data_IF_783652397415
#
_entry.id   IF_783652397415
#
_cell.length_a   1.000
_cell.length_b   1.000
_cell.length_c   1.000
_cell.angle_alpha   90.00
_cell.angle_beta   90.00
_cell.angle_gamma   90.00
#
_symmetry.space_group_name_H-M   'P 1'
#
loop_
_entity.id
_entity.type
_entity.pdbx_description
1 polymer ?
#
# COMPACT_ATOMS: atom_id res chain seq x y z
N UNK A 1 4.63 -66.37 -94.36
CA UNK A 1 4.78 -64.61 -93.42
C UNK A 1 3.97 -65.29 -92.54
N UNK A 2 5.01 -65.28 -91.03
CA UNK A 2 4.46 -65.37 -89.91
C UNK A 2 4.23 -64.50 -89.06
N UNK A 3 3.40 -63.84 -88.54
CA UNK A 3 2.82 -63.15 -87.58
C UNK A 3 2.73 -63.86 -85.78
N UNK A 4 4.31 -63.33 -85.56
CA UNK A 4 4.02 -63.52 -83.94
C UNK A 4 3.82 -62.56 -83.41
N UNK A 5 2.46 -63.53 -82.71
CA UNK A 5 1.81 -62.60 -81.44
C UNK A 5 2.15 -62.23 -80.17
N UNK A 6 2.68 -61.46 -79.58
CA UNK A 6 3.32 -61.23 -78.24
C UNK A 6 2.12 -60.63 -77.27
N UNK A 7 1.61 -61.71 -76.64
CA UNK A 7 0.99 -61.42 -75.55
C UNK A 7 1.79 -60.62 -74.03
N UNK A 8 1.46 -59.50 -73.89
CA UNK A 8 2.57 -58.68 -72.35
C UNK A 8 1.67 -59.21 -71.69
N UNK A 9 1.82 -59.92 -70.65
CA UNK A 9 1.08 -60.38 -69.75
C UNK A 9 1.48 -59.05 -68.47
N UNK A 10 0.75 -57.97 -68.04
CA UNK A 10 0.79 -56.63 -67.21
C UNK A 10 0.37 -57.57 -66.07
N UNK A 11 1.25 -58.02 -64.80
CA UNK A 11 1.02 -58.13 -63.42
C UNK A 11 0.96 -56.98 -62.99
N UNK A 12 -0.55 -56.82 -62.57
CA UNK A 12 -0.65 -55.71 -61.72
C UNK A 12 -0.12 -56.03 -60.40
N UNK A 13 0.73 -56.07 -59.77
CA UNK A 13 0.86 -55.91 -58.50
C UNK A 13 -0.11 -54.96 -57.68
N UNK A 14 -1.24 -55.32 -56.62
CA UNK A 14 -2.20 -54.82 -56.28
C UNK A 14 -1.57 -54.68 -54.30
N UNK A 15 -0.86 -53.43 -54.35
CA UNK A 15 0.18 -53.35 -52.96
C UNK A 15 -0.97 -52.95 -52.30
N UNK A 16 -1.43 -53.50 -51.47
CA UNK A 16 -2.36 -53.29 -50.30
C UNK A 16 -1.56 -52.85 -49.09
N UNK A 17 -1.63 -51.15 -48.99
CA UNK A 17 -0.86 -50.74 -48.10
C UNK A 17 -2.05 -51.14 -46.37
N UNK A 18 -1.55 -51.83 -45.89
CA UNK A 18 -1.96 -52.24 -44.43
C UNK A 18 -1.66 -50.42 -43.95
N UNK A 19 -2.06 -49.83 -43.60
CA UNK A 19 -1.68 -48.89 -42.58
C UNK A 19 -1.98 -49.45 -41.28
N UNK A 20 -0.46 -49.45 -40.93
CA UNK A 20 -0.20 -50.05 -39.59
C UNK A 20 -0.83 -48.76 -38.65
N UNK A 21 -2.13 -49.16 -38.02
CA UNK A 21 -2.80 -47.76 -37.06
C UNK A 21 -1.31 -47.73 -36.48
N UNK A 22 -1.46 -46.41 -35.99
CA UNK A 22 -0.01 -45.88 -35.40
C UNK A 22 -0.06 -45.64 -34.08
N UNK A 23 0.11 -46.49 -32.70
CA UNK A 23 -0.82 -46.60 -31.59
C UNK A 23 0.07 -45.74 -30.53
N UNK A 24 -0.22 -44.62 -29.82
CA UNK A 24 0.47 -43.81 -29.07
C UNK A 24 0.65 -45.05 -27.67
N UNK A 25 1.59 -44.78 -26.97
CA UNK A 25 2.24 -45.61 -25.66
C UNK A 25 1.26 -44.87 -24.84
N UNK A 26 0.73 -45.54 -23.52
CA UNK A 26 -0.03 -44.57 -22.71
C UNK A 26 0.47 -45.73 -21.62
N UNK A 27 1.60 -45.55 -20.92
CA UNK A 27 1.68 -46.63 -19.68
C UNK A 27 1.03 -46.27 -18.45
N UNK A 28 0.54 -45.42 -17.80
CA UNK A 28 -0.51 -45.30 -16.54
C UNK A 28 -1.55 -45.97 -17.31
N UNK A 29 -2.01 -46.83 -16.67
CA UNK A 29 -3.36 -47.49 -16.29
C UNK A 29 -4.21 -46.39 -16.32
N UNK A 30 -4.25 -45.60 -15.42
CA UNK A 30 -5.46 -44.89 -14.84
C UNK A 30 -5.49 -43.60 -16.05
N UNK A 31 -4.42 -43.10 -16.87
CA UNK A 31 -4.57 -42.28 -17.79
C UNK A 31 -5.17 -43.49 -19.17
N UNK A 32 -5.06 -44.40 -19.16
CA UNK A 32 -5.51 -45.17 -20.46
C UNK A 32 -6.89 -45.19 -20.04
N UNK A 33 -7.25 -45.77 -18.86
CA UNK A 33 -8.17 -46.00 -17.87
C UNK A 33 -9.56 -44.82 -18.43
N UNK A 34 -8.95 -43.39 -18.30
CA UNK A 34 -9.45 -42.07 -18.37
C UNK A 34 -9.58 -42.19 -19.98
N UNK A 35 -9.05 -42.66 -21.10
CA UNK A 35 -9.27 -42.03 -22.12
C UNK A 35 -10.36 -43.53 -22.57
N UNK A 36 -10.15 -44.42 -22.15
CA UNK A 36 -11.14 -45.04 -22.09
C UNK A 36 -12.93 -45.17 -21.52
N UNK A 37 -12.52 -44.18 -21.00
CA UNK A 37 -13.67 -43.95 -19.63
C UNK A 37 -14.62 -42.24 -20.95
N UNK A 38 -13.44 -41.87 -21.42
CA UNK A 38 -14.02 -40.96 -22.62
C UNK A 38 -14.08 -41.47 -24.08
N UNK A 39 -14.21 -42.83 -24.17
CA UNK A 39 -14.61 -43.11 -25.58
C UNK A 39 -13.13 -42.84 -27.11
N UNK A 40 -12.06 -42.50 -25.89
CA UNK A 40 -10.88 -42.54 -27.03
C UNK A 40 -10.29 -43.73 -27.49
N UNK A 41 -10.49 -44.57 -26.57
CA UNK A 41 -9.89 -45.94 -26.84
C UNK A 41 -10.88 -46.80 -26.77
N UNK A 42 -10.56 -48.51 -25.84
CA UNK A 42 -11.86 -49.51 -26.12
C UNK A 42 -10.88 -50.70 -25.66
N UNK A 43 -11.17 -51.68 -24.99
CA UNK A 43 -11.11 -53.07 -24.25
C UNK A 43 -10.26 -53.16 -23.20
N UNK A 44 -9.26 -54.03 -22.72
CA UNK A 44 -8.40 -54.24 -21.54
C UNK A 44 -7.55 -53.43 -21.21
N UNK A 45 -7.26 -52.79 -20.75
CA UNK A 45 -5.79 -52.24 -20.62
C UNK A 45 -4.12 -52.60 -21.19
N UNK A 46 -3.63 -52.38 -21.90
CA UNK A 46 -2.73 -52.64 -22.66
C UNK A 46 -1.68 -52.05 -23.16
N UNK A 47 -1.49 -50.69 -22.45
CA UNK A 47 -0.64 -49.68 -22.50
C UNK A 47 -0.63 -48.59 -24.28
N UNK A 48 -1.53 -48.94 -24.87
CA UNK A 48 -1.55 -48.03 -26.23
C UNK A 48 -3.00 -47.60 -26.49
N UNK A 49 -3.20 -46.62 -27.26
CA UNK A 49 -4.61 -46.05 -27.24
C UNK A 49 -4.33 -45.43 -29.09
N UNK A 50 -5.29 -45.98 -29.94
CA UNK A 50 -4.96 -45.40 -31.37
C UNK A 50 -4.76 -44.45 -31.36
N UNK A 51 -3.73 -43.66 -32.19
CA UNK A 51 -3.25 -42.44 -32.94
C UNK A 51 -4.13 -41.67 -33.15
N UNK A 52 -5.40 -42.14 -33.90
CA UNK A 52 -5.75 -41.74 -34.85
C UNK A 52 -7.18 -41.22 -34.16
N UNK A 53 -7.16 -41.60 -32.67
CA UNK A 53 -8.53 -41.36 -31.92
C UNK A 53 -8.27 -40.23 -30.94
N UNK A 54 -7.08 -40.02 -30.92
CA UNK A 54 -6.63 -38.72 -29.94
C UNK A 54 -6.01 -37.67 -30.98
N UNK A 55 -5.42 -38.01 -31.50
CA UNK A 55 -4.98 -36.68 -32.89
C UNK A 55 -5.90 -35.63 -33.30
N UNK A 56 -6.97 -35.55 -33.05
CA UNK A 56 -7.39 -34.70 -33.50
C UNK A 56 -8.37 -33.94 -32.27
N UNK A 57 -8.36 -34.71 -31.09
CA UNK A 57 -8.78 -34.08 -29.73
C UNK A 57 -8.80 -32.54 -29.43
N UNK A 58 -9.29 -31.54 -29.43
CA UNK A 58 -9.17 -30.27 -29.16
C UNK A 58 -9.37 -30.00 -27.36
N UNK A 59 -10.16 -31.45 -26.78
CA UNK A 59 -10.20 -30.91 -25.08
C UNK A 59 -9.94 -32.16 -24.64
N UNK A 60 -9.14 -31.89 -23.43
CA UNK A 60 -8.95 -33.42 -23.61
C UNK A 60 -8.88 -32.38 -21.56
N UNK A 61 -10.39 -33.50 -21.06
CA UNK A 61 -10.40 -33.27 -19.30
C UNK A 61 -10.56 -34.70 -18.59
N UNK A 62 -9.34 -34.73 -17.84
CA UNK A 62 -9.12 -35.73 -17.54
C UNK A 62 -8.26 -35.48 -15.28
N UNK A 63 -9.52 -34.73 -14.89
CA UNK A 63 -8.55 -34.37 -13.71
C UNK A 63 -9.50 -35.17 -12.48
N UNK A 64 -8.83 -35.82 -11.25
CA UNK A 64 -9.02 -36.18 -10.21
C UNK A 64 -8.75 -38.27 -10.87
N UNK A 65 -8.24 -38.17 -11.74
CA UNK A 65 -7.86 -39.78 -11.97
C UNK A 65 -6.94 -40.34 -11.68
N UNK A 66 -6.14 -40.01 -10.48
CA UNK A 66 -4.89 -40.54 -10.18
C UNK A 66 -3.54 -40.89 -10.68
N UNK A 67 -3.84 -39.93 -12.10
CA UNK A 67 -2.74 -40.40 -13.30
C UNK A 67 -1.60 -39.93 -12.76
N UNK A 68 -0.33 -40.68 -12.75
CA UNK A 68 0.95 -40.31 -11.91
C UNK A 68 2.00 -40.11 -13.41
N UNK A 69 1.67 -40.28 -14.64
CA UNK A 69 2.35 -40.33 -15.82
C UNK A 69 1.67 -40.22 -17.06
N UNK A 70 1.53 -38.71 -17.91
CA UNK A 70 0.86 -38.41 -19.11
C UNK A 70 1.69 -38.58 -19.92
N UNK A 71 2.41 -39.58 -20.40
CA UNK A 71 3.62 -40.10 -21.54
C UNK A 71 1.96 -40.67 -22.72
N UNK A 72 2.75 -40.01 -23.76
CA UNK A 72 1.33 -40.44 -25.24
C UNK A 72 0.67 -39.17 -25.26
N UNK A 73 0.87 -37.95 -24.24
CA UNK A 73 0.13 -36.85 -24.33
C UNK A 73 0.68 -35.75 -25.81
N UNK A 74 2.02 -36.03 -25.82
CA UNK A 74 2.39 -35.47 -27.48
C UNK A 74 1.88 -35.93 -28.34
N UNK A 75 1.48 -36.78 -28.34
CA UNK A 75 0.40 -37.37 -29.58
C UNK A 75 -0.99 -36.68 -29.90
N UNK A 76 -1.52 -35.93 -28.84
CA UNK A 76 -2.80 -34.87 -28.76
C UNK A 76 -2.67 -33.52 -29.41
N UNK A 77 -2.33 -33.79 -30.49
CA UNK A 77 -1.48 -32.66 -31.71
C UNK A 77 -2.28 -31.88 -31.99
N UNK A 78 -3.57 -32.03 -32.04
CA UNK A 78 -4.96 -30.53 -31.83
C UNK A 78 -4.96 -30.17 -30.39
N UNK A 79 -4.32 -30.14 -29.58
CA UNK A 79 -5.21 -29.68 -28.14
C UNK A 79 -5.06 -28.32 -28.03
N UNK A 80 -6.43 -27.82 -27.60
CA UNK A 80 -6.11 -26.37 -27.24
C UNK A 80 -6.29 -26.23 -25.68
N UNK A 81 -7.07 -27.34 -24.94
CA UNK A 81 -7.05 -27.16 -23.99
C UNK A 81 -7.18 -28.67 -23.17
N UNK A 82 -6.51 -28.67 -21.77
CA UNK A 82 -5.83 -29.76 -21.34
C UNK A 82 -5.95 -29.40 -19.46
N UNK A 83 -6.91 -30.15 -19.18
CA UNK A 83 -7.19 -29.89 -17.57
C UNK A 83 -6.82 -31.50 -17.16
N UNK A 84 -5.43 -31.52 -16.52
CA UNK A 84 -5.18 -33.03 -15.74
C UNK A 84 -5.18 -32.40 -13.63
N UNK A 85 -5.89 -31.60 -13.39
CA UNK A 85 -5.63 -31.33 -12.33
C UNK A 85 -6.14 -32.10 -10.88
N UNK A 86 -5.55 -32.21 -9.89
CA UNK A 86 -6.40 -33.54 -8.57
C UNK A 86 -5.52 -34.55 -9.27
N UNK A 87 -4.32 -34.80 -9.79
CA UNK A 87 -3.68 -36.25 -10.03
C UNK A 87 -2.48 -35.91 -9.35
N UNK A 88 -1.67 -37.06 -9.56
CA UNK A 88 -0.29 -36.99 -8.92
C UNK A 88 0.83 -37.21 -9.91
N UNK A 89 0.63 -36.08 -11.01
CA UNK A 89 1.79 -35.82 -12.10
C UNK A 89 2.87 -35.17 -11.08
N UNK A 90 4.27 -35.89 -11.25
CA UNK A 90 5.34 -35.11 -10.73
C UNK A 90 6.30 -34.77 -11.76
N UNK A 91 5.79 -34.80 -13.05
CA UNK A 91 6.13 -33.54 -14.08
C UNK A 91 5.17 -33.65 -15.34
N UNK A 92 5.29 -32.97 -15.95
CA UNK A 92 4.61 -33.02 -17.40
C UNK A 92 5.76 -32.55 -18.47
N UNK A 93 5.17 -33.53 -19.94
CA UNK A 93 5.85 -32.54 -20.62
C UNK A 93 4.66 -32.40 -21.85
N UNK A 94 4.55 -30.79 -22.14
CA UNK A 94 3.54 -30.17 -22.71
C UNK A 94 4.13 -29.54 -24.31
N UNK A 95 5.49 -29.65 -24.22
CA UNK A 95 6.22 -29.12 -25.59
C UNK A 95 5.00 -29.15 -26.91
N UNK A 96 5.20 -30.57 -26.98
CA UNK A 96 4.34 -31.07 -28.72
C UNK A 96 2.94 -30.18 -28.49
N UNK A 97 2.33 -29.87 -28.04
CA UNK A 97 1.06 -28.87 -27.74
C UNK A 97 1.08 -27.50 -27.91
N UNK A 98 1.92 -27.62 -29.53
CA UNK A 98 1.86 -26.09 -29.23
C UNK A 98 0.23 -25.35 -30.33
N UNK A 99 -0.62 -25.73 -29.79
CA UNK A 99 -2.06 -25.25 -29.92
C UNK A 99 -2.35 -24.87 -28.61
N UNK A 100 -1.78 -24.94 -27.57
CA UNK A 100 -2.39 -25.40 -26.37
C UNK A 100 -2.85 -23.52 -25.71
N UNK A 101 -4.15 -23.60 -25.48
CA UNK A 101 -4.72 -22.00 -24.96
C UNK A 101 -5.03 -22.21 -23.42
N UNK A 102 -5.27 -23.13 -22.74
CA UNK A 102 -5.77 -23.39 -21.62
C UNK A 102 -5.01 -24.85 -21.06
N UNK A 103 -3.96 -24.60 -20.20
CA UNK A 103 -3.57 -25.44 -19.17
C UNK A 103 -4.23 -25.22 -17.74
N UNK A 104 -4.69 -26.35 -17.22
CA UNK A 104 -4.83 -26.78 -16.17
C UNK A 104 -4.03 -28.11 -15.37
N UNK A 105 -2.98 -27.55 -14.41
CA UNK A 105 -2.36 -28.60 -13.97
C UNK A 105 -2.37 -28.45 -12.45
N UNK A 106 -3.18 -27.83 -11.75
CA UNK A 106 -3.14 -27.87 -10.40
C UNK A 106 -3.43 -28.89 -9.43
N UNK A 107 -3.20 -28.88 -8.33
CA UNK A 107 -3.07 -29.90 -7.48
C UNK A 107 -2.61 -30.85 -7.72
N UNK A 108 -1.18 -30.98 -8.14
CA UNK A 108 -0.55 -32.40 -8.58
C UNK A 108 0.85 -32.03 -7.72
N UNK A 109 1.96 -32.94 -7.75
CA UNK A 109 2.95 -32.93 -7.35
C UNK A 109 4.30 -32.06 -8.29
N UNK A 110 4.09 -31.61 -9.33
CA UNK A 110 4.71 -30.91 -9.67
C UNK A 110 6.03 -30.04 -9.51
N UNK A 111 7.32 -30.43 -9.80
CA UNK A 111 8.37 -29.87 -9.13
C UNK A 111 8.97 -28.88 -10.38
N UNK A 112 8.53 -28.86 -11.52
CA UNK A 112 8.66 -28.29 -13.06
C UNK A 112 8.00 -27.81 -13.45
N UNK A 113 8.03 -26.69 -14.43
CA UNK A 113 6.89 -26.75 -15.51
C UNK A 113 7.45 -26.14 -16.91
N UNK A 114 7.67 -26.58 -17.78
CA UNK A 114 7.95 -25.86 -19.07
C UNK A 114 6.82 -25.62 -19.92
N UNK A 115 6.38 -24.21 -19.68
CA UNK A 115 5.44 -23.55 -21.27
C UNK A 115 5.72 -23.47 -22.40
N UNK A 116 7.44 -23.07 -22.63
CA UNK A 116 7.73 -22.48 -23.33
C UNK A 116 7.65 -22.49 -25.14
N UNK A 117 7.01 -23.39 -25.42
CA UNK A 117 6.73 -24.01 -26.61
C UNK A 117 5.21 -23.53 -27.02
N UNK A 118 4.24 -23.59 -25.99
CA UNK A 118 3.08 -23.43 -25.74
C UNK A 118 2.81 -21.98 -25.59
N UNK A 119 3.18 -20.86 -26.86
CA UNK A 119 3.31 -19.60 -26.85
C UNK A 119 1.61 -18.73 -27.12
N UNK A 120 0.63 -20.14 -27.40
CA UNK A 120 -0.88 -19.56 -27.84
C UNK A 120 -1.53 -19.65 -26.01
N UNK A 121 -0.62 -19.71 -25.25
CA UNK A 121 -1.60 -20.32 -23.16
C UNK A 121 -2.14 -18.45 -23.38
N UNK A 122 -3.63 -18.64 -22.86
CA UNK A 122 -4.45 -17.99 -22.52
C UNK A 122 -4.58 -17.61 -21.57
N UNK A 123 -4.58 -19.24 -20.59
CA UNK A 123 -5.09 -19.82 -19.19
C UNK A 123 -4.05 -20.46 -18.71
N UNK A 124 -3.50 -20.13 -17.63
CA UNK A 124 -2.44 -20.97 -16.93
C UNK A 124 -2.96 -21.30 -15.60
N UNK A 125 -3.33 -22.25 -14.82
CA UNK A 125 -3.47 -22.41 -13.62
C UNK A 125 -2.82 -23.73 -13.07
N UNK A 126 -1.64 -23.54 -11.96
CA UNK A 126 -0.36 -24.83 -11.65
C UNK A 126 -0.68 -24.49 -10.18
N UNK A 127 -1.85 -23.70 -10.12
CA UNK A 127 -1.95 -23.65 -7.87
C UNK A 127 -1.56 -25.06 -7.43
N UNK A 128 -1.07 -25.04 -5.94
CA UNK A 128 -0.92 -26.58 -5.21
C UNK A 128 0.23 -27.29 -5.80
N UNK A 129 1.38 -26.97 -6.23
CA UNK A 129 2.16 -27.64 -6.59
C UNK A 129 3.90 -27.38 -5.91
N UNK A 130 4.69 -28.11 -6.39
CA UNK A 130 5.81 -27.90 -5.29
C UNK A 130 6.78 -27.09 -6.68
N UNK A 131 6.61 -26.44 -7.56
CA UNK A 131 7.16 -25.28 -8.66
C UNK A 131 8.25 -24.38 -7.97
N UNK A 132 9.65 -24.41 -7.70
CA UNK A 132 10.56 -23.43 -7.63
C UNK A 132 10.68 -22.29 -8.27
N UNK A 133 10.77 -22.33 -9.76
CA UNK A 133 10.19 -21.44 -10.78
C UNK A 133 9.49 -21.36 -12.22
N UNK A 134 9.09 -20.11 -12.42
CA UNK A 134 7.91 -20.52 -13.66
C UNK A 134 8.14 -18.88 -14.67
N UNK A 135 8.41 -19.56 -15.37
CA UNK A 135 9.23 -19.23 -16.76
C UNK A 135 7.69 -18.81 -17.89
N UNK A 136 7.28 -17.65 -18.20
CA UNK A 136 5.67 -16.89 -18.47
C UNK A 136 6.49 -15.77 -19.55
N UNK A 137 7.40 -16.14 -19.61
CA UNK A 137 8.18 -14.34 -20.82
C UNK A 137 7.70 -15.01 -22.03
N UNK A 138 7.72 -16.04 -22.41
CA UNK A 138 7.10 -16.74 -24.05
C UNK A 138 5.63 -16.62 -24.31
N UNK A 139 4.66 -16.74 -23.20
CA UNK A 139 3.13 -16.76 -23.38
C UNK A 139 3.13 -15.54 -23.23
N UNK A 140 3.01 -14.70 -23.97
CA UNK A 140 2.26 -13.32 -24.38
C UNK A 140 1.25 -13.02 -23.86
N UNK A 141 0.32 -13.62 -24.66
CA UNK A 141 -1.02 -14.02 -24.44
C UNK A 141 -2.01 -14.30 -23.51
N UNK A 142 -1.24 -14.44 -22.03
CA UNK A 142 -1.83 -14.72 -21.20
C UNK A 142 -2.71 -13.92 -20.72
N UNK A 143 -3.78 -13.94 -20.37
CA UNK A 143 -5.28 -12.94 -19.76
C UNK A 143 -5.25 -13.79 -18.08
N UNK A 144 -5.02 -15.01 -17.68
CA UNK A 144 -5.56 -15.61 -16.61
C UNK A 144 -3.73 -16.80 -16.33
N UNK A 145 -3.36 -16.05 -15.01
CA UNK A 145 -2.00 -16.76 -14.05
C UNK A 145 -2.53 -17.38 -12.97
N UNK A 146 -2.58 -18.33 -12.82
CA UNK A 146 -2.65 -18.61 -11.19
C UNK A 146 -1.70 -19.69 -10.92
N UNK A 147 -1.07 -19.36 -9.97
CA UNK A 147 0.31 -20.30 -9.34
C UNK A 147 0.11 -20.39 -7.81
N UNK A 148 -0.55 -19.71 -7.19
CA UNK A 148 -0.57 -20.03 -5.53
C UNK A 148 -0.45 -20.84 -5.38
N UNK A 149 0.45 -21.20 -3.91
CA UNK A 149 0.63 -22.29 -3.02
C UNK A 149 1.85 -22.95 -3.89
N UNK A 150 3.05 -22.42 -3.86
CA UNK A 150 3.87 -23.00 -4.79
C UNK A 150 5.22 -22.46 -3.75
N UNK A 151 6.77 -22.85 -4.35
CA UNK A 151 8.00 -21.95 -3.48
C UNK A 151 8.63 -21.25 -4.88
N UNK A 152 7.71 -20.35 -5.61
CA UNK A 152 8.28 -19.82 -6.47
C UNK A 152 8.98 -18.42 -5.68
N UNK A 153 10.09 -18.10 -5.72
CA UNK A 153 10.77 -16.91 -5.49
C UNK A 153 10.95 -15.83 -6.41
N UNK A 154 10.92 -16.00 -7.33
CA UNK A 154 11.02 -14.86 -8.89
C UNK A 154 10.11 -15.14 -9.99
N UNK A 155 9.49 -14.59 -10.32
CA UNK A 155 8.42 -14.45 -11.36
C UNK A 155 8.68 -12.90 -12.38
N UNK A 156 8.50 -13.15 -13.47
CA UNK A 156 8.93 -11.96 -14.66
C UNK A 156 7.71 -11.89 -15.65
N UNK A 157 6.51 -11.46 -15.19
CA UNK A 157 5.39 -11.12 -15.97
C UNK A 157 4.89 -9.88 -16.65
N UNK A 158 6.12 -8.85 -17.24
CA UNK A 158 6.39 -8.14 -17.83
C UNK A 158 6.13 -7.91 -19.13
N UNK A 159 5.96 -9.57 -19.90
CA UNK A 159 5.83 -9.65 -20.91
C UNK A 159 4.32 -9.94 -21.29
N UNK A 160 3.55 -10.52 -20.39
CA UNK A 160 2.44 -10.86 -20.19
C UNK A 160 1.03 -9.80 -20.61
N UNK A 161 1.39 -8.68 -20.83
CA UNK A 161 0.84 -7.66 -21.01
C UNK A 161 -0.75 -7.75 -20.72
N UNK A 162 -1.07 -9.05 -21.27
CA UNK A 162 -2.58 -8.82 -21.16
C UNK A 162 -3.83 -9.59 -19.84
N UNK A 163 -2.60 -9.72 -19.06
CA UNK A 163 -3.25 -10.23 -18.06
C UNK A 163 -4.27 -9.53 -17.33
N UNK A 164 -5.30 -10.36 -17.25
CA UNK A 164 -6.66 -9.74 -16.58
C UNK A 164 -6.80 -10.16 -14.81
N UNK A 165 -6.33 -11.26 -14.73
CA UNK A 165 -6.09 -11.76 -13.44
C UNK A 165 -5.32 -12.97 -13.05
N UNK A 166 -4.59 -12.39 -12.26
CA UNK A 166 -3.05 -12.69 -11.17
C UNK A 166 -3.08 -13.20 -10.10
N UNK A 167 -2.88 -14.64 -9.82
CA UNK A 167 -3.14 -15.25 -8.18
C UNK A 167 -1.60 -15.69 -8.05
N UNK A 168 -0.75 -15.21 -7.03
CA UNK A 168 0.51 -16.20 -6.43
C UNK A 168 0.57 -15.90 -5.44
N UNK A 169 -0.23 -15.99 -5.15
CA UNK A 169 -0.46 -16.07 -3.28
C UNK A 169 0.25 -17.24 -2.08
N UNK A 170 0.89 -17.18 -1.28
CA UNK A 170 1.50 -18.46 -0.90
C UNK A 170 2.95 -18.92 -1.35
N UNK A 171 3.90 -18.00 -2.01
CA UNK A 171 4.67 -18.28 -2.55
C UNK A 171 6.33 -17.53 -1.73
N UNK A 172 7.13 -16.89 -2.01
CA UNK A 172 8.34 -17.03 -1.55
C UNK A 172 8.78 -15.26 -2.73
N UNK A 173 7.84 -14.67 -3.14
CA UNK A 173 8.15 -13.68 -4.06
C UNK A 173 8.55 -12.21 -3.73
N UNK A 174 9.90 -12.33 -3.56
CA UNK A 174 10.27 -10.48 -2.70
C UNK A 174 9.74 -9.16 -3.56
N UNK A 175 9.22 -9.03 -4.81
CA UNK A 175 9.33 -8.15 -5.52
C UNK A 175 8.76 -8.41 -6.85
N UNK A 176 7.72 -7.62 -7.25
CA UNK A 176 6.38 -8.23 -8.66
C UNK A 176 6.69 -6.62 -9.13
N UNK A 177 6.70 -7.04 -10.66
CA UNK A 177 6.58 -5.88 -11.53
C UNK A 177 5.36 -5.76 -12.35
N UNK A 178 4.53 -4.94 -12.07
CA UNK A 178 2.42 -5.16 -12.81
C UNK A 178 2.97 -3.34 -13.77
N UNK A 179 4.19 -2.82 -14.08
CA UNK A 179 3.50 -1.70 -14.70
C UNK A 179 3.53 -1.98 -16.11
N UNK A 180 3.46 -3.30 -16.68
CA UNK A 180 2.91 -3.42 -18.11
C UNK A 180 1.58 -4.31 -17.69
N UNK A 181 1.21 -4.51 -17.33
CA UNK A 181 -0.51 -5.19 -16.84
C UNK A 181 -1.53 -4.35 -16.51
N UNK A 182 -1.91 -3.29 -17.70
CA UNK A 182 -3.13 -2.23 -17.25
C UNK A 182 -4.43 -2.67 -17.03
N UNK A 183 -4.67 -3.72 -17.33
CA UNK A 183 -5.79 -4.59 -17.41
C UNK A 183 -6.16 -5.67 -16.45
N UNK A 184 -5.01 -5.37 -15.55
CA UNK A 184 -5.24 -6.19 -14.22
C UNK A 184 -6.51 -5.62 -13.65
N UNK A 185 -7.49 -6.71 -13.46
CA UNK A 185 -8.26 -6.57 -12.32
C UNK A 185 -8.48 -7.44 -11.08
N UNK A 186 -7.76 -8.75 -10.89
CA UNK A 186 -7.86 -9.15 -9.95
C UNK A 186 -6.23 -9.75 -9.21
N UNK A 187 -6.00 -9.45 -8.43
CA UNK A 187 -4.24 -9.36 -8.05
C UNK A 187 -4.35 -10.03 -6.71
N UNK A 188 -3.91 -11.15 -6.64
CA UNK A 188 -3.96 -11.75 -5.11
C UNK A 188 -2.58 -12.32 -4.99
N UNK A 189 -1.91 -11.81 -3.78
CA UNK A 189 0.13 -11.80 -3.66
C UNK A 189 -0.04 -12.18 -1.96
N UNK A 190 -1.34 -12.44 -1.40
CA UNK A 190 -1.18 -13.05 0.02
C UNK A 190 -0.44 -13.90 0.41
N UNK A 191 0.61 -13.69 1.77
CA UNK A 191 1.67 -15.10 2.19
C UNK A 191 3.10 -15.18 1.15
N UNK A 192 3.34 -13.93 0.76
CA UNK A 192 4.67 -13.98 -0.33
C UNK A 192 5.66 -12.57 1.22
N UNK A 193 6.55 -12.28 0.41
CA UNK A 193 7.80 -11.30 0.70
C UNK A 193 8.47 -9.74 0.23
N UNK A 194 6.77 -9.77 -0.32
CA UNK A 194 6.72 -7.54 -1.10
C UNK A 194 7.22 -6.65 0.15
N UNK A 195 7.63 -6.24 0.20
CA UNK A 195 8.31 -5.00 0.64
C UNK A 195 8.10 -3.87 0.03
N UNK A 196 7.72 -3.30 -0.97
CA UNK A 196 6.77 -2.49 -2.05
C UNK A 196 5.79 -3.37 -3.39
N UNK A 197 5.13 -2.58 -3.41
CA UNK A 197 3.47 -2.73 -4.09
C UNK A 197 3.48 -1.30 -5.10
N UNK A 198 3.44 -1.57 -6.31
CA UNK A 198 3.40 -0.03 -7.45
C UNK A 198 2.22 -0.60 -8.15
N UNK A 199 0.99 0.10 -7.83
CA UNK A 199 -0.08 -0.42 -8.61
C UNK A 199 -0.89 0.50 -9.06
N UNK A 200 0.28 1.70 -9.91
CA UNK A 200 -0.19 3.05 -10.76
C UNK A 200 -0.68 3.34 -11.89
N UNK A 201 -0.14 1.75 -12.34
CA UNK A 201 -0.10 1.30 -13.39
C UNK A 201 -1.84 0.52 -14.03
N UNK A 202 -2.33 -0.19 -12.66
CA UNK A 202 -3.22 -0.53 -13.06
C UNK A 202 -4.67 -0.22 -12.20
N UNK A 203 -5.36 0.52 -13.23
CA UNK A 203 -6.03 1.32 -12.99
C UNK A 203 -7.76 0.59 -13.16
N UNK A 204 -7.58 -0.52 -13.84
CA UNK A 204 -8.43 -1.75 -13.88
C UNK A 204 -8.98 -2.50 -13.04
N UNK A 205 -8.00 -2.48 -11.61
CA UNK A 205 -7.63 -3.11 -10.50
C UNK A 205 -9.52 -3.01 -9.54
N UNK A 206 -10.06 -4.21 -9.47
CA UNK A 206 -10.94 -4.80 -8.76
C UNK A 206 -11.28 -4.70 -7.54
N UNK A 207 -10.03 -6.05 -7.35
CA UNK A 207 -9.83 -6.62 -6.56
C UNK A 207 -8.45 -6.90 -5.91
N UNK A 208 -8.09 -6.73 -4.56
CA UNK A 208 -6.56 -6.62 -4.10
C UNK A 208 -6.39 -7.43 -2.91
N UNK A 209 -5.94 -8.48 -3.11
CA UNK A 209 -5.36 -9.29 -1.65
C UNK A 209 -3.40 -9.11 -1.64
N UNK A 210 -3.24 -8.47 -0.83
CA UNK A 210 -1.69 -8.31 -0.18
C UNK A 210 -1.34 -8.34 0.79
N UNK A 211 -2.16 -9.07 1.64
CA UNK A 211 -1.92 -9.12 2.99
C UNK A 211 -0.92 -10.28 3.55
N UNK A 212 -0.79 -10.67 4.75
CA UNK A 212 0.87 -11.29 4.93
C UNK A 212 1.73 -11.35 4.05
N UNK A 213 2.17 -9.57 4.14
CA UNK A 213 3.02 -9.52 3.37
C UNK A 213 4.48 -8.40 4.24
N UNK A 214 5.53 -7.73 3.55
CA UNK A 214 6.27 -7.11 4.28
C UNK A 214 6.45 -5.63 3.97
N UNK A 215 5.04 -4.63 3.62
CA UNK A 215 5.05 -3.65 2.91
C UNK A 215 4.92 -2.54 4.04
N UNK A 216 5.01 -1.51 3.55
CA UNK A 216 5.90 -0.47 4.59
C UNK A 216 4.82 0.64 4.43
N UNK A 217 4.28 0.73 2.93
CA UNK A 217 3.69 1.83 2.10
C UNK A 217 2.73 0.95 1.45
N UNK A 218 1.32 1.56 1.31
CA UNK A 218 -0.03 1.16 0.00
C UNK A 218 -0.23 2.06 -0.69
N UNK A 219 -0.26 2.50 -1.89
CA UNK A 219 -1.24 3.96 -1.99
C UNK A 219 -1.79 3.25 -3.36
N UNK A 220 -3.31 3.31 -3.20
CA UNK A 220 -4.33 2.80 -4.08
C UNK A 220 -5.01 4.13 -5.09
N UNK A 221 -4.62 5.38 -4.69
CA UNK A 221 -5.32 6.81 -5.43
C UNK A 221 -5.73 6.32 -6.59
N UNK A 222 -4.67 5.80 -7.38
CA UNK A 222 -5.06 4.75 -8.73
C UNK A 222 -5.73 4.01 -9.09
N UNK A 223 -6.60 3.79 -8.34
CA UNK A 223 -7.23 2.91 -8.88
C UNK A 223 -8.31 2.74 -8.28
N UNK A 224 -9.69 3.50 -8.75
CA UNK A 224 -11.00 3.80 -8.50
C UNK A 224 -11.83 2.66 -8.67
N UNK A 225 -11.70 1.59 -9.46
CA UNK A 225 -12.37 0.31 -9.23
C UNK A 225 -12.20 -0.21 -8.22
N UNK A 226 -11.92 -0.78 -6.88
CA UNK A 226 -11.18 -1.55 -6.10
C UNK A 226 -12.65 -1.52 -5.25
N UNK A 227 -13.21 -2.85 -5.41
CA UNK A 227 -13.92 -3.31 -4.05
C UNK A 227 -13.84 -4.09 -3.04
N UNK A 228 -12.73 -5.04 -3.41
CA UNK A 228 -12.12 -5.65 -2.29
C UNK A 228 -10.43 -5.51 -1.85
N UNK A 229 -9.98 -5.01 -0.98
CA UNK A 229 -9.33 -4.49 -0.33
C UNK A 229 -8.58 -5.14 0.65
N UNK A 230 -7.92 -6.35 1.21
CA UNK A 230 -7.13 -6.99 1.93
C UNK A 230 -5.35 -6.48 1.98
N UNK A 231 -5.29 -5.64 2.68
CA UNK A 231 -3.78 -5.14 2.76
C UNK A 231 -3.26 -5.63 4.50
N UNK A 232 -3.93 -6.66 5.40
CA UNK A 232 -3.69 -6.80 6.69
C UNK A 232 -2.37 -7.40 7.07
N UNK A 233 -2.18 -7.72 8.12
CA UNK A 233 -0.51 -8.26 8.19
C UNK A 233 0.54 -7.96 7.59
N UNK A 234 0.67 -6.52 7.70
CA UNK A 234 1.80 -5.75 7.04
C UNK A 234 2.74 -5.50 7.82
N UNK A 235 3.97 -4.06 7.35
CA UNK A 235 4.45 -3.67 8.67
C UNK A 235 3.96 -1.80 7.97
N UNK A 236 2.62 -1.39 7.57
CA UNK A 236 2.32 -0.52 6.51
C UNK A 236 2.24 0.58 7.77
N UNK A 237 2.72 2.01 7.32
CA UNK A 237 3.37 3.10 8.26
C UNK A 237 2.45 3.92 7.10
N UNK A 238 2.15 4.02 5.75
CA UNK A 238 1.40 4.44 5.23
C UNK A 238 0.25 4.06 4.31
N UNK A 239 -0.66 4.48 4.37
CA UNK A 239 -1.98 3.72 3.58
C UNK A 239 -2.91 5.18 2.93
N UNK A 240 -2.83 4.67 1.54
CA UNK A 240 -3.87 5.97 0.99
C UNK A 240 -4.73 5.18 0.55
N UNK A 241 -5.59 5.28 1.18
CA UNK A 241 -7.46 4.62 0.17
C UNK A 241 -7.92 5.44 -0.56
N UNK A 242 -7.22 6.76 -0.71
CA UNK A 242 -8.51 7.87 -1.71
C UNK A 242 -8.17 7.79 -2.78
N UNK A 243 -9.18 6.79 -3.69
CA UNK A 243 -9.12 6.43 -4.70
C UNK A 243 -10.90 7.11 -5.38
N UNK A 244 -11.35 7.57 -4.74
CA UNK A 244 -12.66 8.27 -4.85
C UNK A 244 -13.94 7.02 -4.90
N UNK A 245 -13.34 5.78 -4.55
CA UNK A 245 -14.66 4.97 -4.31
C UNK A 245 -14.50 3.98 -3.05
N UNK A 246 -14.36 5.02 -1.84
CA UNK A 246 -14.22 4.28 -0.19
C UNK A 246 -15.18 3.93 0.19
N UNK A 247 -16.64 4.19 -0.05
CA UNK A 247 -18.22 3.94 0.03
C UNK A 247 -18.37 2.88 -0.31
N UNK A 248 -17.83 2.23 -1.18
CA UNK A 248 -18.08 0.83 -1.91
C UNK A 248 -17.36 -0.46 -1.41
N UNK A 249 -16.26 0.12 -1.10
CA UNK A 249 -14.86 -0.64 -1.33
C UNK A 249 -14.89 -1.49 0.41
N UNK A 250 -14.94 -2.83 0.52
CA UNK A 250 -14.55 -3.64 1.90
C UNK A 250 -13.36 -3.57 1.81
N UNK A 251 -12.83 -3.32 3.13
CA UNK A 251 -11.13 -2.82 3.14
C UNK A 251 -10.58 -3.47 4.50
N UNK A 252 -9.73 -4.77 4.57
CA UNK A 252 -8.55 -4.85 5.32
C UNK A 252 -7.81 -4.37 5.52
N UNK A 253 -7.41 -3.80 6.81
CA UNK A 253 -6.27 -3.80 6.86
C UNK A 253 -5.50 -3.63 8.16
N UNK A 254 -6.23 -4.79 8.82
CA UNK A 254 -5.78 -5.03 10.66
C UNK A 254 -4.20 -5.20 10.29
N UNK A 255 -4.06 -5.79 11.78
CA UNK A 255 -2.51 -6.22 11.89
C UNK A 255 -1.17 -4.89 11.65
N UNK A 256 -1.91 -4.19 10.98
CA UNK A 256 -0.54 -3.04 10.86
C UNK A 256 -0.39 -2.12 12.02
N UNK A 257 0.57 -2.92 12.73
CA UNK A 257 0.70 -2.55 14.04
C UNK A 257 1.28 -0.89 14.73
N UNK A 258 2.07 -0.27 13.07
CA UNK A 258 2.69 1.10 12.88
C UNK A 258 1.71 2.16 12.57
N UNK A 259 0.60 1.48 11.99
CA UNK A 259 -0.21 2.46 11.06
C UNK A 259 -1.45 3.38 12.28
N UNK A 260 -0.63 4.56 11.98
CA UNK A 260 -1.47 5.57 12.89
C UNK A 260 -2.52 6.45 12.30
N UNK A 261 -2.63 6.44 11.06
CA UNK A 261 -4.08 7.18 10.07
C UNK A 261 -3.55 6.62 8.78
N UNK A 262 -4.78 6.60 8.29
CA UNK A 262 -5.31 6.12 6.90
C UNK A 262 -5.69 7.16 5.97
N UNK A 263 -5.12 7.71 4.95
CA UNK A 263 -5.85 8.48 3.80
C UNK A 263 -7.16 8.25 2.66
N UNK A 264 -8.08 9.02 3.58
CA UNK A 264 -8.80 8.33 2.84
C UNK A 264 -9.92 9.78 2.00
N UNK A 265 -10.80 9.55 0.83
CA UNK A 265 -11.34 10.33 0.18
C UNK A 265 -12.46 11.87 1.34
N UNK A 266 -13.02 10.84 2.26
CA UNK A 266 -13.63 11.54 3.48
C UNK A 266 -13.55 11.12 4.78
N UNK A 267 -12.67 11.78 5.46
CA UNK A 267 -12.10 11.44 6.84
C UNK A 267 -14.16 11.38 7.70
N UNK A 268 -15.01 12.45 7.42
CA UNK A 268 -16.28 12.04 7.94
C UNK A 268 -16.96 10.94 7.65
N UNK A 269 -16.96 10.42 6.99
CA UNK A 269 -17.47 9.13 6.37
C UNK A 269 -17.70 8.36 7.06
N UNK A 270 -18.03 7.35 7.33
CA UNK A 270 -18.57 6.16 8.38
C UNK A 270 -18.07 5.29 7.31
N UNK A 271 -16.99 4.75 7.69
CA UNK A 271 -15.91 3.45 7.43
C UNK A 271 -16.13 2.34 8.43
N UNK A 272 -17.34 2.23 9.64
CA UNK A 272 -17.45 0.72 10.58
C UNK A 272 -17.61 -0.01 9.76
N UNK A 273 -17.89 -0.66 8.36
CA UNK A 273 -17.68 -1.93 7.61
C UNK A 273 -16.05 -2.39 7.53
N UNK A 274 -15.05 -1.53 7.73
CA UNK A 274 -13.55 -1.43 7.21
C UNK A 274 -13.44 -2.68 8.55
N UNK A 275 -12.40 -3.32 8.69
CA UNK A 275 -11.67 -3.98 9.32
C UNK A 275 -9.66 -3.47 10.12
N UNK A 276 -9.51 -2.86 10.86
CA UNK A 276 -9.87 -3.21 12.55
C UNK A 276 -11.12 -2.08 12.45
N UNK A 277 -12.78 -2.59 12.95
CA UNK A 277 -13.81 -1.66 13.07
C UNK A 277 -13.45 -0.79 14.27
N UNK A 278 -12.74 -0.60 14.75
CA UNK A 278 -12.13 0.53 16.09
C UNK A 278 -11.49 1.23 15.48
N UNK A 279 -10.49 1.71 14.11
CA UNK A 279 -9.97 2.56 13.86
C UNK A 279 -10.51 3.86 13.08
N UNK A 280 -10.34 4.50 13.72
CA UNK A 280 -10.43 6.11 13.90
C UNK A 280 -9.94 7.61 13.34
N UNK A 281 -8.43 7.01 12.99
CA UNK A 281 -7.66 7.51 12.47
C UNK A 281 -7.55 8.08 11.09
N UNK A 282 -8.82 8.35 10.67
CA UNK A 282 -8.87 8.83 9.10
C UNK A 282 -8.89 10.23 8.63
N UNK A 283 -7.80 10.27 8.03
CA UNK A 283 -7.53 11.97 7.41
C UNK A 283 -7.53 12.16 5.79
N UNK A 284 -7.71 13.54 5.63
CA UNK A 284 -7.64 13.71 3.64
C UNK A 284 -5.84 14.23 3.14
N UNK A 285 -5.01 14.02 3.85
CA UNK A 285 -3.83 13.42 3.47
C UNK A 285 -2.88 13.53 4.08
N UNK A 286 -1.99 12.81 3.62
CA UNK A 286 -0.96 11.97 4.31
C UNK A 286 -0.17 12.96 5.70
N UNK A 287 -0.13 14.46 5.54
CA UNK A 287 0.55 15.46 6.29
C UNK A 287 -0.18 15.79 7.65
N UNK A 288 -1.66 15.30 7.71
CA UNK A 288 -2.28 15.40 8.52
C UNK A 288 -2.31 14.10 9.93
N UNK A 289 -1.48 13.11 9.35
CA UNK A 289 -1.26 12.10 10.14
C UNK A 289 -0.35 12.33 11.44
N UNK A 290 0.28 13.35 11.26
CA UNK A 290 1.00 14.46 12.46
C UNK A 290 0.24 14.97 13.35
N UNK A 291 -0.39 14.79 13.37
CA UNK A 291 -1.97 15.34 14.64
C UNK A 291 -2.10 14.08 15.11
N UNK A 292 -1.58 12.81 14.88
CA UNK A 292 -1.97 11.65 16.07
C UNK A 292 -0.76 11.10 16.54
N UNK A 293 0.67 12.03 16.51
CA UNK A 293 1.84 11.97 17.30
C UNK A 293 1.43 13.34 18.58
N UNK A 294 1.55 12.76 19.71
CA UNK A 294 1.45 13.85 21.05
C UNK A 294 3.16 14.50 20.75
N UNK A 295 2.43 15.77 21.08
CA UNK A 295 3.65 16.90 21.02
C UNK A 295 3.22 18.25 22.17
N UNK A 296 4.11 17.99 23.26
CA UNK A 296 3.83 19.01 24.17
C UNK A 296 4.00 20.25 23.76
N UNK A 297 3.13 21.06 24.23
CA UNK A 297 3.28 22.82 23.89
C UNK A 297 3.58 23.52 25.19
N UNK A 298 4.82 24.85 24.74
CA UNK A 298 4.91 25.58 26.08
C UNK A 298 4.73 26.96 25.28
N UNK A 299 3.84 28.08 26.01
CA UNK A 299 3.93 29.05 26.32
C UNK A 299 5.05 29.90 26.07
N UNK A 300 5.34 30.96 24.91
CA UNK A 300 6.52 31.79 25.17
C UNK A 300 6.91 32.31 26.44
N UNK A 301 8.07 32.45 26.74
CA UNK A 301 8.73 32.65 27.71
C UNK A 301 9.64 34.66 27.49
N UNK A 302 9.25 35.27 28.52
CA UNK A 302 9.74 36.31 28.39
C UNK A 302 10.80 36.79 30.05
N UNK A 303 11.73 36.56 30.16
CA UNK A 303 12.57 36.83 31.80
C UNK A 303 13.45 37.59 30.94
N UNK A 304 13.99 38.30 32.49
CA UNK A 304 15.22 38.89 32.38
C UNK A 304 16.59 38.43 33.21
N UNK A 305 16.89 36.90 33.12
CA UNK A 305 17.25 36.33 33.73
C UNK A 305 17.96 34.91 32.52
N UNK A 306 17.89 33.91 33.24
CA UNK A 306 17.59 32.54 32.44
C UNK A 306 16.47 32.21 32.62
N UNK A 307 16.31 31.21 31.37
CA UNK A 307 14.91 30.06 31.82
C UNK A 307 15.91 29.03 31.69
N UNK A 308 14.74 27.95 33.10
CA UNK A 308 15.20 26.50 33.00
C UNK A 308 13.93 25.73 32.08
N UNK A 309 14.11 25.02 31.11
CA UNK A 309 13.76 23.95 30.32
C UNK A 309 12.46 23.22 31.48
N UNK A 310 11.51 23.31 31.48
CA UNK A 310 10.70 22.27 32.70
C UNK A 310 10.66 20.52 31.70
N UNK A 311 10.12 19.81 32.88
CA UNK A 311 9.67 18.30 32.52
C UNK A 311 8.28 18.84 31.10
N UNK A 312 8.52 17.89 30.54
CA UNK A 312 7.49 17.60 29.11
C UNK A 312 7.34 16.02 29.26
N UNK A 313 6.58 15.68 28.70
CA UNK A 313 4.99 14.25 28.92
C UNK A 313 5.62 13.71 27.67
N UNK A 314 5.50 14.21 25.94
CA UNK A 314 5.60 14.14 24.75
C UNK A 314 6.59 15.50 24.09
N UNK A 315 7.49 14.30 23.74
CA UNK A 315 8.53 15.01 22.62
C UNK A 315 9.89 15.29 23.66
N UNK A 316 11.03 15.86 23.16
CA UNK A 316 12.14 16.35 23.27
C UNK A 316 12.20 17.66 22.63
N UNK A 317 13.21 18.35 23.54
CA UNK A 317 13.69 19.57 23.09
C UNK A 317 15.12 19.88 22.12
N UNK A 318 14.99 20.64 21.55
CA UNK A 318 15.74 20.72 20.39
C UNK A 318 16.04 22.32 20.02
N UNK A 319 17.69 22.46 19.65
CA UNK A 319 17.71 24.37 18.95
C UNK A 319 17.45 24.79 17.71
N UNK A 320 16.97 23.50 16.91
CA UNK A 320 16.50 23.72 15.81
C UNK A 320 14.88 22.50 15.35
N UNK A 321 14.51 23.18 14.30
CA UNK A 321 13.45 22.13 13.55
C UNK A 321 13.58 20.90 13.28
N UNK A 322 12.75 20.03 13.97
CA UNK A 322 12.54 18.78 12.90
C UNK A 322 14.09 17.76 13.33
N UNK A 323 13.95 18.12 14.41
CA UNK A 323 15.73 17.53 15.59
C UNK A 323 16.68 17.72 14.94
N UNK A 324 17.34 18.77 14.16
CA UNK A 324 17.87 18.89 13.23
C UNK A 324 19.28 19.08 14.21
N UNK A 325 18.94 20.15 15.45
CA UNK A 325 19.67 21.44 16.12
C UNK A 325 20.62 20.15 16.89
N UNK A 326 21.03 20.81 18.36
CA UNK A 326 21.52 20.27 19.79
C UNK A 326 19.95 19.56 20.39
N UNK A 327 20.39 18.33 20.75
CA UNK A 327 19.37 17.99 22.21
C UNK A 327 19.16 18.99 22.86
N UNK A 328 17.94 19.18 24.15
CA UNK A 328 18.18 19.97 25.37
C UNK A 328 17.67 19.25 26.51
N UNK A 329 17.29 19.10 27.40
CA UNK A 329 16.92 18.02 28.62
C UNK A 329 16.38 19.04 29.24
N UNK A 330 15.12 18.96 30.07
CA UNK A 330 14.71 19.06 31.29
C UNK A 330 15.46 19.69 32.55
N UNK A 331 15.29 21.38 32.98
CA UNK A 331 16.45 21.36 33.63
C UNK A 331 17.63 22.19 32.86
N UNK A 332 18.06 22.19 31.96
CA UNK A 332 18.62 23.52 31.21
C UNK A 332 18.40 24.11 31.06
N UNK A 333 19.55 25.29 31.51
CA UNK A 333 19.27 26.67 31.10
C UNK A 333 19.05 27.75 30.35
N UNK A 334 18.24 27.97 29.41
CA UNK A 334 18.22 28.58 27.96
C UNK A 334 19.07 30.09 28.75
N UNK A 335 19.75 30.82 28.57
CA UNK A 335 20.97 31.97 28.66
C UNK A 335 20.72 33.00 27.88
N UNK A 336 20.14 32.68 26.45
CA UNK A 336 20.37 33.80 25.45
C UNK A 336 18.51 33.61 24.34
N UNK A 337 18.16 34.46 23.77
CA UNK A 337 17.16 34.74 22.87
C UNK A 337 17.14 33.49 22.21
N UNK A 338 16.30 32.49 22.01
CA UNK A 338 16.25 31.77 20.74
C UNK A 338 14.80 30.91 21.21
N UNK A 339 14.62 30.45 19.72
CA UNK A 339 13.60 29.21 19.52
C UNK A 339 13.58 28.13 20.13
N UNK A 340 12.88 27.55 21.20
CA UNK A 340 12.59 25.85 21.17
C UNK A 340 12.55 25.05 20.67
N UNK A 341 12.44 23.59 19.98
CA UNK A 341 11.55 23.14 19.23
C UNK A 341 11.17 21.87 20.55
N UNK A 342 10.26 21.29 20.26
CA UNK A 342 9.73 19.80 21.04
C UNK A 342 9.17 19.34 19.83
N UNK A 343 10.30 18.39 19.61
CA UNK A 343 9.93 17.00 18.95
C UNK A 343 9.22 15.82 18.87
N UNK A 344 8.71 15.27 18.69
CA UNK A 344 8.12 14.05 19.18
C UNK A 344 8.24 13.38 17.74
N UNK A 345 8.75 11.90 17.83
CA UNK A 345 7.96 11.19 16.54
C UNK A 345 7.96 9.67 16.64
N UNK A 346 7.21 8.79 16.15
CA UNK A 346 6.68 7.40 15.82
C UNK A 346 7.52 6.56 14.92
N UNK A 347 7.34 5.25 14.95
CA UNK A 347 7.92 4.70 13.38
C UNK A 347 7.50 5.11 11.78
N UNK A 348 6.28 5.98 12.43
CA UNK A 348 5.19 6.31 10.85
C UNK A 348 5.16 7.54 10.62
N UNK A 349 5.33 8.73 11.97
CA UNK A 349 4.99 9.99 11.85
C UNK A 349 5.64 10.79 12.81
N UNK A 350 6.12 12.29 12.59
CA UNK A 350 6.49 12.89 13.69
C UNK A 350 5.81 14.26 13.58
N UNK A 351 5.88 15.00 14.55
CA UNK A 351 5.13 15.89 15.18
C UNK A 351 6.01 17.12 15.79
N UNK A 352 6.24 18.21 15.89
CA UNK A 352 6.58 19.32 16.00
C UNK A 352 5.86 21.09 16.78
N UNK A 353 6.31 21.22 17.95
CA UNK A 353 5.76 22.11 18.72
C UNK A 353 6.86 23.26 18.84
N UNK A 354 6.96 24.66 18.72
CA UNK A 354 8.08 25.53 19.38
C UNK A 354 7.49 26.58 20.25
N UNK A 355 8.53 27.04 20.78
CA UNK A 355 7.59 28.24 21.69
C UNK A 355 9.44 28.92 21.64
N UNK A 356 9.00 30.48 22.00
CA UNK A 356 10.40 31.32 21.90
C UNK A 356 10.92 31.96 23.43
N UNK A 357 12.16 31.78 23.62
CA UNK A 357 12.45 32.39 25.02
C UNK A 357 12.87 33.74 24.76
N UNK A 358 12.45 35.08 24.94
CA UNK A 358 13.27 36.08 25.12
C UNK A 358 14.06 37.01 26.31
N UNK A 359 15.13 36.66 26.25
CA UNK A 359 15.52 37.35 27.32
C UNK A 359 16.11 38.26 27.50
N UNK A 360 15.96 39.23 28.29
CA UNK A 360 16.16 41.02 28.33
C UNK A 360 17.04 41.04 29.31
N UNK A 361 18.06 42.21 29.72
CA UNK A 361 18.43 42.99 30.59
C UNK A 361 17.67 43.86 30.96
N UNK A 362 16.42 44.45 30.90
CA UNK A 362 15.61 45.33 30.83
C UNK A 362 14.50 44.82 32.23
N UNK A 363 14.80 45.78 33.00
CA UNK A 363 13.98 45.50 34.76
C UNK A 363 12.38 45.20 33.90
N UNK A 364 11.77 45.45 32.84
CA UNK A 364 10.40 45.59 32.70
C UNK A 364 10.28 44.86 31.13
N UNK A 365 9.25 44.30 30.45
CA UNK A 365 8.51 43.79 29.16
C UNK A 365 7.59 44.50 29.07
N UNK A 366 7.35 45.27 27.98
CA UNK A 366 6.20 46.27 27.41
C UNK A 366 5.44 45.35 26.05
N UNK A 367 4.88 44.57 26.08
CA UNK A 367 4.12 44.35 24.65
C UNK A 367 4.06 44.74 23.88
N UNK A 368 4.28 45.41 22.20
CA UNK A 368 3.78 45.78 21.27
C UNK A 368 2.58 45.73 20.68
N UNK A 369 1.90 44.43 20.81
CA UNK A 369 0.71 43.98 20.40
C UNK A 369 0.11 42.96 21.47
N UNK A 370 -1.37 43.14 21.27
CA UNK A 370 -1.86 40.93 21.56
C UNK A 370 -2.97 40.75 21.02
N UNK A 371 -3.53 39.24 20.79
CA UNK A 371 -4.62 39.04 19.84
C UNK A 371 -5.20 38.56 20.50
N UNK A 372 -6.57 38.91 21.65
CA UNK A 372 -7.52 38.35 22.18
C UNK A 372 -8.44 37.60 21.33
N UNK A 373 -7.83 36.23 20.90
CA UNK A 373 -8.83 35.49 20.03
C UNK A 373 -9.08 34.25 21.46
N UNK A 374 -8.82 34.31 22.07
CA UNK A 374 -9.03 33.18 23.40
C UNK A 374 -8.53 31.51 22.74
N UNK A 375 -7.16 32.12 22.36
CA UNK A 375 -6.36 30.36 22.21
C UNK A 375 -5.20 30.25 22.91
N UNK A 376 -5.05 31.08 24.14
CA UNK A 376 -4.21 30.91 25.25
C UNK A 376 -2.85 31.79 24.93
N UNK A 377 -2.58 32.45 23.49
CA UNK A 377 -1.12 32.94 23.54
C UNK A 377 -1.56 34.97 23.42
N UNK A 378 -0.82 35.56 23.90
CA UNK A 378 -1.51 36.90 23.86
C UNK A 378 -2.88 37.77 24.02
N UNK A 379 -3.71 36.99 24.48
CA UNK A 379 -5.19 37.09 24.75
C UNK A 379 -5.59 38.49 25.64
N UNK A 380 -4.17 38.66 26.83
CA UNK A 380 -4.77 40.12 27.47
C UNK A 380 -2.83 40.94 27.47
N UNK A 381 -3.34 42.24 27.61
CA UNK A 381 -1.82 42.57 27.37
C UNK A 381 -1.70 43.64 28.33
N UNK A 382 -0.60 42.55 28.99
CA UNK A 382 0.15 42.75 30.34
C UNK A 382 1.73 43.24 30.29
N UNK A 383 1.91 43.87 30.88
CA UNK A 383 3.21 44.23 31.11
C UNK A 383 4.17 43.32 32.55
N UNK A 384 5.18 42.71 31.90
CA UNK A 384 5.78 41.83 32.91
C UNK A 384 7.07 42.44 33.56
N UNK A 385 6.77 43.11 34.93
CA UNK A 385 7.87 43.59 35.79
C UNK A 385 8.28 42.35 36.44
N UNK A 386 9.91 42.06 36.24
CA UNK A 386 10.75 41.43 36.59
C UNK A 386 11.19 41.50 38.04
N UNK A 387 11.37 42.85 38.32
CA UNK A 387 12.14 43.68 39.71
C UNK A 387 11.08 44.15 40.08
N UNK A 388 10.10 44.33 40.20
CA UNK A 388 8.96 45.34 41.24
C UNK A 388 9.34 46.58 40.59
N UNK A 389 9.78 46.80 39.35
CA UNK A 389 9.51 48.33 39.45
C UNK A 389 8.43 49.12 38.76
N UNK A 390 7.59 48.24 39.06
CA UNK A 390 6.09 49.18 38.05
C UNK A 390 5.38 49.75 39.80
N UNK A 391 4.66 50.51 39.26
CA UNK A 391 3.85 50.78 41.07
C UNK A 391 2.17 50.77 39.58
N UNK A 392 1.60 51.34 38.55
CA UNK A 392 0.95 51.22 38.15
C UNK A 392 0.84 51.74 36.47
N UNK A 393 -0.14 50.65 35.85
CA UNK A 393 -0.33 50.82 34.17
C UNK A 393 -1.52 50.97 33.98
N UNK A 394 -2.14 52.48 33.36
CA UNK A 394 -2.83 52.75 32.18
C UNK A 394 -3.33 52.93 31.13
N UNK A 395 -4.15 52.36 30.56
CA UNK A 395 -4.39 52.07 28.98
C UNK A 395 -5.36 53.30 28.68
N UNK A 396 -5.21 53.91 27.55
CA UNK A 396 -5.84 54.85 26.92
C UNK A 396 -6.20 55.06 25.65
N UNK A 397 -7.40 55.60 24.57
CA UNK A 397 -7.78 55.39 23.73
C UNK A 397 -6.84 56.21 22.99
N UNK A 398 -6.88 56.58 21.20
CA UNK A 398 -6.62 57.82 20.73
C UNK A 398 -6.96 58.91 21.32
N UNK A 399 -7.81 59.60 21.95
CA UNK A 399 -7.99 60.18 22.13
C UNK A 399 -7.72 60.96 23.65
N UNK A 400 -7.12 59.98 24.30
CA UNK A 400 -6.53 60.16 25.66
C UNK A 400 -7.49 59.68 26.89
N UNK A 401 -8.74 58.95 25.98
CA UNK A 401 -9.46 58.67 27.24
C UNK A 401 -9.57 57.68 28.56
N UNK A 402 -9.21 57.40 29.67
CA UNK A 402 -8.73 56.40 30.23
C UNK A 402 -9.93 55.22 30.00
N UNK A 403 -9.60 54.06 29.68
CA UNK A 403 -10.09 52.43 29.07
C UNK A 403 -9.82 51.46 30.57
N UNK A 404 -8.56 51.79 31.31
CA UNK A 404 -8.14 50.24 32.28
C UNK A 404 -7.03 51.16 33.10
N UNK A 405 -7.10 50.74 34.07
CA UNK A 405 -5.67 51.24 35.27
C UNK A 405 -5.81 49.96 35.86
N UNK A 406 -4.60 49.24 36.03
CA UNK A 406 -4.28 48.07 36.97
C UNK A 406 -2.61 47.72 37.10
N UNK A 407 -2.54 46.94 37.82
CA UNK A 407 -0.85 46.70 38.59
C UNK A 407 -0.46 46.06 37.51
N UNK A 408 0.45 45.49 37.65
CA UNK A 408 1.34 44.55 36.66
C UNK A 408 1.40 43.43 37.09
N UNK A 409 0.85 43.36 38.05
CA UNK A 409 0.48 41.32 38.63
C UNK A 409 -0.63 40.91 38.62
N UNK A 410 -1.41 41.53 37.59
CA UNK A 410 -2.97 41.77 37.66
C UNK A 410 -3.00 40.74 36.37
N UNK A 411 -4.14 40.50 35.77
CA UNK A 411 -4.84 39.77 35.21
C UNK A 411 -4.53 40.63 33.88
N UNK A 412 -3.93 41.30 33.58
CA UNK A 412 -3.65 42.79 32.59
C UNK A 412 -5.04 43.12 32.05
N UNK A 413 -5.31 43.16 31.04
CA UNK A 413 -6.82 44.08 29.60
C UNK A 413 -7.04 43.13 28.68
N UNK A 414 -8.17 42.75 28.34
CA UNK A 414 -8.42 41.87 27.69
C UNK A 414 -9.17 42.62 26.35
N UNK A 415 -8.31 43.72 26.42
CA UNK A 415 -9.36 44.83 24.26
C UNK A 415 -10.96 45.20 25.28
N UNK A 416 -11.42 45.28 26.36
CA UNK A 416 -12.61 45.33 26.39
C UNK A 416 -12.48 46.70 27.68
N UNK A 417 -14.39 47.61 26.85
CA UNK A 417 -14.44 48.77 28.13
C UNK A 417 -15.87 48.45 28.28
N UNK A 418 -16.72 48.73 29.79
CA UNK A 418 -17.23 48.23 30.10
C UNK A 418 -18.52 47.81 29.37
N UNK A 419 -17.69 46.68 29.08
CA UNK A 419 -18.55 45.16 28.88
C UNK A 419 -18.58 45.06 26.97
N UNK A 420 -17.65 45.86 26.35
CA UNK A 420 -17.54 46.03 25.15
C UNK A 420 -16.11 45.52 24.54
N UNK A 421 -16.60 44.79 23.31
CA UNK A 421 -15.13 44.85 22.66
C UNK A 421 -14.67 46.06 22.03
N UNK A 422 -13.57 46.42 22.40
CA UNK A 422 -13.23 47.65 21.43
C UNK A 422 -12.64 47.28 20.04
N UNK A 423 -12.22 47.83 18.99
CA UNK A 423 -11.60 47.89 18.01
C UNK A 423 -10.56 47.55 17.68
N UNK A 424 -10.06 46.74 16.04
CA UNK A 424 -8.37 46.63 16.37
C UNK A 424 -8.14 47.96 15.84
N UNK A 425 -7.36 48.40 16.71
CA UNK A 425 -6.26 50.03 16.59
C UNK A 425 -5.58 49.75 17.54
N UNK A 426 -4.09 51.00 17.21
CA UNK A 426 -3.40 51.23 18.61
C UNK A 426 -3.85 52.15 19.88
N UNK A 427 -3.54 51.34 20.35
CA UNK A 427 -3.98 52.33 22.08
C UNK A 427 -2.40 52.48 23.08
N UNK A 428 -3.04 53.33 23.57
CA UNK A 428 -1.75 54.31 24.41
C UNK A 428 -1.63 53.47 25.93
N UNK A 429 -0.45 53.66 26.47
CA UNK A 429 -0.36 53.14 27.99
C UNK A 429 0.56 54.88 28.33
N UNK A 430 0.33 54.62 30.25
CA UNK A 430 1.06 55.25 30.65
C UNK A 430 1.47 54.55 32.08
N UNK A 431 2.34 53.76 32.03
CA UNK A 431 3.09 53.33 33.58
C UNK A 431 3.74 54.42 34.27
N UNK A 432 3.52 54.25 35.54
CA UNK A 432 3.99 54.89 36.35
C UNK A 432 5.18 53.90 37.17
N UNK A 433 6.44 54.01 37.43
CA UNK A 433 7.54 53.51 38.18
C UNK A 433 7.70 53.85 39.67
N UNK A 434 8.05 52.71 40.54
CA UNK A 434 8.17 53.20 41.84
C UNK A 434 9.31 54.48 41.99
N UNK A 435 10.40 54.31 40.94
CA UNK A 435 11.26 55.42 40.66
C UNK A 435 10.69 56.72 40.67
N UNK A 436 9.41 57.37 40.49
CA UNK A 436 8.49 58.20 39.88
C UNK A 436 8.36 57.98 39.08
N UNK A 437 9.02 57.52 37.97
CA UNK A 437 9.19 58.11 36.43
C UNK A 437 7.90 57.71 35.62
N UNK A 438 7.82 58.20 33.92
CA UNK A 438 6.64 57.98 33.69
C UNK A 438 6.78 57.51 32.41
N UNK A 439 6.98 55.89 31.79
CA UNK A 439 6.93 55.74 30.74
C UNK A 439 5.45 55.76 29.76
N UNK A 440 5.78 56.57 28.83
CA UNK A 440 4.86 56.29 27.68
C UNK A 440 5.16 55.83 26.07
N UNK A 441 3.84 55.15 25.75
CA UNK A 441 3.87 54.75 24.29
C UNK A 441 2.45 54.33 23.64
N UNK A 442 2.62 53.34 22.74
CA UNK A 442 1.37 52.66 22.22
C UNK A 442 1.98 51.16 22.26
N UNK A 443 0.38 50.42 21.65
CA UNK A 443 0.51 48.35 21.47
C UNK A 443 -0.66 48.45 20.81
N UNK A 444 -0.76 47.59 20.07
CA UNK A 444 -1.55 47.32 18.81
C UNK A 444 -2.49 46.39 19.49
N UNK A 445 -3.93 46.22 19.14
CA UNK A 445 -5.04 45.07 19.49
C UNK A 445 -5.22 44.79 18.13
N UNK A 446 -5.10 43.67 17.78
CA UNK A 446 -5.24 43.28 16.89
C UNK A 446 -6.62 41.80 16.90
N UNK A 447 -7.44 40.90 16.24
CA UNK A 447 -8.41 40.24 16.45
C UNK A 447 -8.46 39.17 15.30
#
# INVERSE_FOLDING_TARGET
MNIKTLITLTLTTLTCFVSASQDTFVPDDNFEQALIDLGYDSGPLNDFVPTANISGITNLDIPNANISDLTGIEDFTSLTQLDCSGNLLTSIDVSALSSLKILWCFSNQLIHLDVSQNTQLISLVCNNNFLSNLDVTTNINLTVLVFKNNTISVIDVTKNTSLIRLECGNNLIPNINLTKSPDLSIFTCENNQLSTLDLRYNTNLNTLNCSFNQLSELDISNNPGLLTIDCSNNNLCKLNLKNGNNLNADVNFGFNLNLNCVVVDSPTENHTGWNPTNFSNYVSSQNDCSNFVNVDTLANVVTNSSYTLPAITYGNYYTESEANGMPLFSGDRITSSQTIYIYNESLCASNESHFYVLITDEDYYIPKYFTPNNDGNHDVWNVQDFTNAIKDIRVFDRYGKLLKSFASHSEGWNGMYRGRLLENDDYWYAITLNSGGILKGHFTLKR
#
